data_IF_704796039879
#
_entry.id   IF_704796039879
#
_cell.length_a   1.000
_cell.length_b   1.000
_cell.length_c   1.000
_cell.angle_alpha   90.00
_cell.angle_beta   90.00
_cell.angle_gamma   90.00
#
_symmetry.space_group_name_H-M   'P 1'
#
loop_
_entity.id
_entity.type
_entity.pdbx_description
1 polymer ?
#
# COMPACT_ATOMS: atom_id res chain seq x y z
N UNK A 1 2.18 -7.66 -6.39
CA UNK A 1 2.66 -7.63 -4.56
C UNK A 1 1.23 -7.73 -3.98
N UNK A 2 0.80 -8.80 -2.80
CA UNK A 2 -0.56 -7.94 -2.49
C UNK A 2 -0.19 -7.32 -0.75
N UNK A 3 -1.47 -6.88 -0.89
CA UNK A 3 -1.75 -5.95 0.52
C UNK A 3 -1.71 -7.22 1.76
N UNK A 4 -1.04 -7.12 3.00
CA UNK A 4 -1.02 -8.19 4.40
C UNK A 4 -1.83 -7.42 4.93
N UNK A 5 -2.14 -6.35 5.46
CA UNK A 5 -2.85 -5.95 6.52
C UNK A 5 -3.39 -4.23 5.91
N UNK A 6 -4.55 -4.19 6.62
CA UNK A 6 -4.98 -2.66 6.56
C UNK A 6 -5.70 -2.60 7.95
N UNK A 7 -5.30 -1.37 8.09
CA UNK A 7 -5.94 -0.73 9.69
C UNK A 7 -6.49 0.55 10.07
N UNK A 8 -7.59 0.72 9.39
CA UNK A 8 -7.85 2.62 9.52
C UNK A 8 -7.56 3.17 8.02
N UNK A 9 -6.91 4.03 8.22
CA UNK A 9 -5.94 4.85 7.26
C UNK A 9 -4.11 4.05 6.67
N UNK A 10 -4.47 3.68 7.14
CA UNK A 10 -3.01 2.47 7.39
C UNK A 10 -2.65 0.82 6.73
N UNK A 11 -1.61 0.50 6.34
CA UNK A 11 -1.46 -0.81 5.94
C UNK A 11 -0.22 -1.57 6.08
N UNK A 12 -0.03 -2.68 5.06
CA UNK A 12 1.11 -3.10 4.71
C UNK A 12 1.04 -3.65 3.88
N UNK A 13 2.03 -4.12 3.16
CA UNK A 13 2.01 -4.72 1.24
C UNK A 13 3.02 -5.60 1.42
N UNK A 14 3.38 -6.83 1.32
CA UNK A 14 3.91 -7.78 1.45
C UNK A 14 4.66 -8.03 2.66
N UNK A 15 4.13 -7.75 3.58
CA UNK A 15 4.72 -7.89 4.98
C UNK A 15 5.35 -6.69 5.19
N UNK A 16 6.13 -5.87 4.55
CA UNK A 16 7.51 -4.99 4.63
C UNK A 16 7.27 -3.70 4.31
N UNK A 17 6.28 -3.54 3.63
CA UNK A 17 6.04 -1.79 2.68
C UNK A 17 4.54 -1.51 3.37
N UNK A 18 5.25 -0.32 4.37
CA UNK A 18 4.28 0.67 4.67
C UNK A 18 3.41 1.49 3.77
N UNK A 19 2.10 1.89 4.14
CA UNK A 19 1.28 2.49 3.55
C UNK A 19 0.25 3.99 4.41
N UNK A 20 0.44 4.74 3.98
CA UNK A 20 -0.78 5.68 4.67
C UNK A 20 -1.58 6.43 3.38
N UNK A 21 -2.82 6.40 3.90
CA UNK A 21 -4.05 6.70 2.82
C UNK A 21 -3.47 8.12 2.63
N UNK A 22 -3.27 8.64 3.59
CA UNK A 22 -2.95 10.69 3.82
C UNK A 22 -2.30 10.90 2.53
N UNK A 23 -1.09 9.58 2.08
CA UNK A 23 0.24 9.63 1.35
C UNK A 23 0.32 9.42 0.00
N UNK A 24 -0.90 8.34 -0.29
CA UNK A 24 -0.53 7.09 -1.04
C UNK A 24 -1.40 7.86 -2.26
N UNK A 25 -0.50 7.79 -3.34
CA UNK A 25 -1.51 8.37 -4.73
C UNK A 25 -2.36 6.55 -5.10
N UNK A 26 -3.82 6.77 -5.28
CA UNK A 26 -4.86 5.17 -5.74
C UNK A 26 -6.02 6.23 -6.73
N UNK A 27 -5.95 4.76 -7.39
CA UNK A 27 -7.23 5.80 -8.45
C UNK A 27 -8.58 5.82 -7.42
N UNK A 28 -8.78 6.78 -8.60
CA UNK A 28 -10.16 7.10 -8.13
C UNK A 28 -11.46 6.08 -7.56
N UNK A 29 -11.68 6.05 -6.59
CA UNK A 29 -12.77 5.21 -5.87
C UNK A 29 -12.07 4.09 -5.26
N UNK A 30 -10.78 3.24 -5.79
CA UNK A 30 -10.31 2.18 -5.10
C UNK A 30 -9.78 2.73 -3.47
N UNK A 31 -10.15 1.76 -2.92
CA UNK A 31 -10.08 1.41 -1.16
C UNK A 31 -9.29 0.42 -1.11
N UNK A 32 -8.20 0.01 -0.68
CA UNK A 32 -7.10 -0.66 -0.83
C UNK A 32 -7.63 -1.72 0.76
N UNK A 33 -7.89 -2.94 0.51
CA UNK A 33 -8.18 -4.57 1.35
C UNK A 33 -7.10 -5.27 1.26
N UNK A 34 -7.12 -6.14 2.47
CA UNK A 34 -6.50 -7.28 2.67
C UNK A 34 -6.48 -8.11 1.13
N UNK A 35 -5.90 -8.67 0.92
CA UNK A 35 -5.47 -9.60 -0.22
C UNK A 35 -5.73 -9.17 -1.59
N UNK A 36 -5.69 -7.80 -2.13
CA UNK A 36 -5.69 -6.99 -3.36
C UNK A 36 -4.12 -7.15 -3.75
N UNK A 37 -4.36 -7.65 -4.78
CA UNK A 37 -3.29 -7.49 -6.08
C UNK A 37 -2.96 -6.21 -6.45
N UNK A 38 -1.79 -5.54 -6.04
CA UNK A 38 -1.03 -4.19 -6.50
C UNK A 38 0.16 -3.83 -6.88
N UNK A 39 0.02 -3.38 -8.04
CA UNK A 39 1.48 -2.90 -8.53
C UNK A 39 1.85 -1.59 -7.39
N UNK A 40 3.10 -1.33 -7.02
CA UNK A 40 3.88 -0.79 -5.67
C UNK A 40 4.81 0.52 -6.55
N UNK A 41 4.81 1.41 -6.15
CA UNK A 41 5.97 2.21 -6.60
C UNK A 41 6.16 2.55 -4.36
N UNK A 42 7.32 2.05 -4.32
CA UNK A 42 8.29 2.65 -3.35
C UNK A 42 8.80 3.26 -2.97
N UNK A 43 9.66 3.86 -2.24
CA UNK A 43 10.56 4.75 -1.52
C UNK A 43 11.38 4.37 -0.27
N UNK A 44 12.44 4.49 0.10
CA UNK A 44 12.94 4.11 1.47
C UNK A 44 12.39 5.39 2.63
N UNK A 45 11.59 4.72 3.41
CA UNK A 45 11.20 5.09 4.41
C UNK A 45 12.05 5.99 5.98
N UNK A 46 11.20 6.71 5.88
CA UNK A 46 12.45 7.37 7.71
C UNK A 46 11.71 6.96 8.71
N UNK A 47 10.43 6.30 8.94
CA UNK A 47 9.76 5.74 10.00
C UNK A 47 10.62 4.25 10.42
N UNK A 48 10.82 4.45 11.58
CA UNK A 48 11.83 3.26 12.39
C UNK A 48 11.15 1.89 12.13
N UNK A 49 10.01 1.60 12.11
CA UNK A 49 9.71 0.13 12.00
C UNK A 49 9.69 -0.50 10.46
N UNK A 50 10.07 0.00 9.37
CA UNK A 50 9.30 -0.12 8.22
C UNK A 50 10.47 0.74 7.25
N UNK A 51 11.74 -0.20 6.58
CA UNK A 51 12.65 0.25 5.37
C UNK A 51 12.22 1.15 4.02
N UNK A 52 10.95 0.29 4.11
CA UNK A 52 9.93 0.57 2.53
C UNK A 52 8.77 1.46 2.75
N UNK A 53 8.52 2.39 2.11
CA UNK A 53 6.99 2.87 2.20
C UNK A 53 6.65 3.28 0.77
N UNK A 54 5.49 2.97 0.72
CA UNK A 54 4.60 3.40 -0.97
C UNK A 54 4.39 4.44 -1.17
N UNK A 55 4.39 5.08 -2.12
CA UNK A 55 3.93 6.38 -2.47
C UNK A 55 2.70 6.03 -3.90
N UNK A 56 2.64 5.23 -4.44
CA UNK A 56 1.32 4.59 -5.31
C UNK A 56 1.29 3.10 -5.12
N UNK A 57 -0.17 2.92 -5.13
CA UNK A 57 -0.78 1.24 -5.71
C UNK A 57 -1.63 1.95 -6.78
N UNK A 58 -1.75 0.60 -7.52
CA UNK A 58 -2.59 0.40 -9.09
C UNK A 58 -3.01 -1.20 -8.65
N UNK A 59 -4.14 -1.31 -8.60
CA UNK A 59 -4.67 -2.68 -8.37
C UNK A 59 -4.74 -3.33 -9.84
N UNK A 60 -4.34 -4.57 -9.86
CA UNK A 60 -3.47 -5.30 -10.64
C UNK A 60 -4.98 -6.15 -11.30
N UNK A 61 -6.01 -6.64 -10.89
CA UNK A 61 -6.87 -7.07 -11.23
C UNK A 61 -8.59 -6.06 -10.52
N UNK A 62 -9.24 -5.40 -11.67
CA UNK A 62 -9.96 -5.08 -11.96
C UNK A 62 -11.10 -6.13 -13.01
N UNK A 63 -11.92 -6.74 -12.45
CA UNK A 63 -12.70 -7.36 -13.42
C UNK A 63 -14.46 -6.62 -13.07
#
# INVERSE_FOLDING_TARGET
VCISSVHGRHGVVDDTIFFTLDSLKLPAGYVPQPNDMVDVVIVESVQACYIWRAVSMTPVHIL
#
